data_IF_586455378513
#
_entry.id   IF_586455378513
#
_cell.length_a   1.000
_cell.length_b   1.000
_cell.length_c   1.000
_cell.angle_alpha   90.00
_cell.angle_beta   90.00
_cell.angle_gamma   90.00
#
_symmetry.space_group_name_H-M   'P 1'
#
loop_
_entity.id
_entity.type
_entity.pdbx_description
1 polymer ?
#
# COMPACT_ATOMS: atom_id res chain seq x y z
N UNK A 1 -3.62 -3.25 18.30
CA UNK A 1 -4.40 -2.33 18.76
C UNK A 1 -4.81 -1.56 17.40
N UNK A 2 -3.36 -0.89 16.69
CA UNK A 2 -3.08 0.24 15.37
C UNK A 2 -4.05 -0.46 14.26
N UNK A 3 -3.83 -1.70 14.17
CA UNK A 3 -4.31 -1.96 13.10
C UNK A 3 -5.65 -2.47 12.91
N UNK A 4 -6.66 -2.42 14.34
CA UNK A 4 -7.81 -2.48 14.28
C UNK A 4 -8.14 -1.35 14.65
N UNK A 5 -7.65 -0.29 14.60
CA UNK A 5 -8.05 1.29 14.80
C UNK A 5 -8.39 1.45 12.95
N UNK A 6 -7.37 1.06 12.29
CA UNK A 6 -7.21 1.45 10.87
C UNK A 6 -9.00 0.82 10.78
N UNK A 7 -8.82 0.14 10.33
CA UNK A 7 -10.51 -0.54 10.08
C UNK A 7 -11.54 0.25 10.82
N UNK A 8 -11.63 0.44 11.40
CA UNK A 8 -12.79 1.52 12.55
C UNK A 8 -12.51 2.74 11.99
N UNK A 9 -11.60 3.44 11.77
CA UNK A 9 -11.37 4.62 11.40
C UNK A 9 -11.74 5.00 9.72
N UNK A 10 -11.71 4.05 8.81
CA UNK A 10 -11.69 3.63 7.84
C UNK A 10 -13.32 3.73 7.78
N UNK A 11 -13.84 2.61 8.07
CA UNK A 11 -15.59 2.71 7.86
C UNK A 11 -16.30 3.80 8.47
N UNK A 12 -15.81 4.34 9.76
CA UNK A 12 -16.09 5.54 10.29
C UNK A 12 -16.11 7.15 9.35
N UNK A 13 -14.84 7.01 9.13
CA UNK A 13 -14.57 7.93 8.43
C UNK A 13 -15.59 8.29 6.49
N UNK A 14 -15.51 6.96 6.72
CA UNK A 14 -16.05 6.80 5.23
C UNK A 14 -17.78 7.37 5.39
N UNK A 15 -18.37 6.89 6.41
CA UNK A 15 -20.16 7.30 7.32
C UNK A 15 -19.60 8.27 7.39
N UNK A 16 -18.61 9.53 7.88
CA UNK A 16 -18.73 10.34 8.04
C UNK A 16 -18.46 11.58 6.96
N UNK A 17 -17.59 11.18 5.54
CA UNK A 17 -17.41 11.59 5.01
C UNK A 17 -18.91 11.78 3.51
N UNK A 18 -19.82 10.70 3.58
CA UNK A 18 -20.56 10.51 3.45
C UNK A 18 -21.87 10.58 3.47
N UNK A 19 -21.92 11.39 4.75
CA UNK A 19 -23.19 11.55 5.94
C UNK A 19 -23.42 12.79 5.65
N UNK A 20 -24.86 13.45 5.85
CA UNK A 20 -25.66 14.61 6.29
C UNK A 20 -24.74 15.42 7.20
N UNK A 21 -25.24 16.52 7.26
CA UNK A 21 -24.65 17.39 8.72
C UNK A 21 -23.21 18.06 8.51
N UNK A 22 -21.84 17.44 7.41
CA UNK A 22 -21.03 17.99 7.19
C UNK A 22 -20.35 19.01 6.61
N UNK A 23 -20.21 20.52 6.32
CA UNK A 23 -19.68 21.09 5.15
C UNK A 23 -18.33 20.09 4.52
N UNK A 24 -18.13 21.37 3.21
CA UNK A 24 -17.27 20.70 1.95
C UNK A 24 -15.61 21.09 2.96
N UNK A 25 -15.69 21.75 3.90
CA UNK A 25 -14.28 22.18 4.32
C UNK A 25 -14.40 21.20 5.55
N UNK A 26 -15.11 20.78 6.57
CA UNK A 26 -15.29 19.80 7.27
C UNK A 26 -14.96 19.02 6.50
N UNK A 27 -15.43 18.17 5.39
CA UNK A 27 -15.09 16.55 4.59
C UNK A 27 -13.71 17.06 4.10
N UNK A 28 -12.98 17.84 3.90
CA UNK A 28 -11.80 18.27 3.36
C UNK A 28 -10.64 17.80 4.67
N UNK A 29 -10.89 18.71 5.71
CA UNK A 29 -10.52 18.67 6.78
C UNK A 29 -10.14 17.21 7.44
N UNK A 30 -11.29 16.38 7.14
CA UNK A 30 -11.12 15.03 7.88
C UNK A 30 -10.82 14.25 6.68
N UNK A 31 -10.94 14.35 5.52
CA UNK A 31 -10.03 13.60 4.74
C UNK A 31 -8.60 13.89 4.39
N UNK A 32 -8.06 14.70 4.67
CA UNK A 32 -6.35 15.01 5.12
C UNK A 32 -5.75 14.52 6.06
N UNK A 33 -6.92 14.42 7.95
CA UNK A 33 -6.47 13.96 8.90
C UNK A 33 -6.80 12.02 8.68
N UNK A 34 -7.71 11.90 7.61
CA UNK A 34 -7.41 10.50 7.60
C UNK A 34 -6.58 10.31 6.93
N UNK A 35 -6.32 10.49 6.09
CA UNK A 35 -5.58 10.68 4.89
C UNK A 35 -3.87 10.49 5.83
N UNK A 36 -3.29 11.22 6.64
CA UNK A 36 -2.47 11.02 6.98
C UNK A 36 -2.54 10.04 7.82
N UNK A 37 -3.27 9.85 8.89
CA UNK A 37 -3.68 8.24 9.31
C UNK A 37 -2.83 7.23 8.67
N UNK A 38 -3.44 7.14 7.72
CA UNK A 38 -3.41 6.16 7.08
C UNK A 38 -2.16 5.93 6.56
N UNK A 39 -1.34 6.99 6.10
CA UNK A 39 -0.49 7.17 5.29
C UNK A 39 0.82 7.07 5.95
N UNK A 40 0.97 7.99 7.22
CA UNK A 40 1.63 7.86 8.08
C UNK A 40 1.78 6.53 9.32
N UNK A 41 0.46 5.87 9.96
CA UNK A 41 0.53 5.74 11.16
C UNK A 41 0.36 4.20 10.71
N UNK A 42 -0.86 4.23 9.65
CA UNK A 42 -1.17 2.35 9.49
C UNK A 42 -0.40 1.97 8.37
N UNK A 43 0.31 2.67 7.89
CA UNK A 43 1.07 2.26 6.75
C UNK A 43 2.21 1.72 7.65
N UNK A 44 3.18 2.42 8.38
CA UNK A 44 4.00 1.98 9.52
C UNK A 44 3.70 1.06 10.50
N UNK A 45 2.99 0.82 10.69
CA UNK A 45 2.20 -0.24 11.31
C UNK A 45 2.15 -1.58 10.34
N UNK A 46 1.68 -1.80 9.46
CA UNK A 46 0.92 -2.54 8.22
C UNK A 46 2.87 -3.33 7.82
N UNK A 47 3.69 -2.26 7.87
CA UNK A 47 4.78 -2.36 7.48
C UNK A 47 5.78 -3.53 8.38
N UNK A 48 5.65 -2.85 9.91
CA UNK A 48 5.93 -3.72 10.94
C UNK A 48 5.39 -5.02 11.23
N UNK A 49 4.30 -5.45 11.07
CA UNK A 49 3.58 -6.57 11.03
C UNK A 49 3.46 -7.53 9.98
N UNK A 50 3.96 -7.24 8.95
CA UNK A 50 3.99 -7.73 7.44
C UNK A 50 5.70 -8.32 7.62
N UNK A 51 6.34 -7.81 8.95
CA UNK A 51 7.93 -8.44 9.41
C UNK A 51 8.24 -9.68 9.89
N UNK A 52 6.84 -9.37 10.86
CA UNK A 52 6.49 -10.40 11.88
C UNK A 52 6.47 -12.04 11.67
N UNK A 53 7.16 -12.92 12.27
CA UNK A 53 7.34 -14.31 12.51
C UNK A 53 5.75 -14.73 12.55
N UNK A 54 5.08 -14.19 13.41
CA UNK A 54 3.20 -14.33 13.45
C UNK A 54 2.89 -14.77 12.07
N UNK A 55 2.12 -15.79 11.73
CA UNK A 55 1.44 -15.57 10.37
C UNK A 55 -0.22 -14.58 10.76
N UNK A 56 -0.74 -14.50 11.88
CA UNK A 56 -2.08 -13.71 12.27
C UNK A 56 -1.37 -12.28 12.20
N UNK A 57 -0.25 -11.92 12.63
CA UNK A 57 0.33 -10.24 12.70
C UNK A 57 0.31 -9.94 10.94
N UNK A 58 1.03 -11.13 10.45
CA UNK A 58 1.34 -10.32 9.10
C UNK A 58 0.12 -10.69 8.18
N UNK A 59 -0.88 -11.68 8.59
CA UNK A 59 -2.22 -11.30 7.67
C UNK A 59 -2.79 -9.87 8.15
N UNK A 60 -2.50 -9.58 9.44
CA UNK A 60 -3.40 -8.41 9.48
C UNK A 60 -2.71 -7.59 8.83
N UNK A 61 -1.04 -7.28 9.04
CA UNK A 61 -0.54 -6.05 8.18
C UNK A 61 -1.10 -5.71 6.39
N UNK A 62 -0.83 -7.36 5.94
CA UNK A 62 -1.40 -7.95 4.95
C UNK A 62 -2.99 -6.77 4.49
N UNK A 63 -3.60 -7.50 5.57
CA UNK A 63 -5.08 -7.01 5.56
C UNK A 63 -5.10 -5.37 5.32
N UNK A 64 -4.54 -5.03 6.19
CA UNK A 64 -4.61 -3.31 6.44
C UNK A 64 -3.91 -2.58 4.82
N UNK A 65 -3.13 -3.20 4.14
CA UNK A 65 -2.42 -2.67 2.86
C UNK A 65 -2.81 -3.29 1.66
N UNK A 66 -4.19 -4.61 1.95
CA UNK A 66 -4.94 -4.90 0.91
C UNK A 66 -6.24 -3.70 0.96
N UNK A 67 -6.83 -3.53 2.24
CA UNK A 67 -7.79 -2.35 2.13
C UNK A 67 -7.47 -1.10 2.19
N UNK A 68 -6.19 -0.30 1.65
CA UNK A 68 -5.61 0.79 1.14
C UNK A 68 -5.09 0.45 -0.38
N UNK A 69 -5.92 -0.97 -1.23
CA UNK A 69 -5.41 -0.49 -2.62
C UNK A 69 -4.02 -0.75 -3.00
N UNK A 70 -3.34 -1.34 -1.98
CA UNK A 70 -1.91 -1.41 -1.36
C UNK A 70 -1.06 -2.68 -1.49
N UNK A 71 -1.73 -3.91 -2.06
CA UNK A 71 -1.77 -5.39 -1.02
C UNK A 71 -0.05 -6.15 -1.91
N UNK A 72 -0.38 -5.58 -3.35
CA UNK A 72 1.02 -6.15 -3.56
C UNK A 72 2.23 -5.83 -2.59
N UNK A 73 2.40 -4.18 -2.38
CA UNK A 73 3.35 -3.84 -1.69
C UNK A 73 3.88 -5.14 -0.42
N UNK A 74 2.94 -5.74 0.18
CA UNK A 74 3.38 -6.91 1.00
C UNK A 74 4.42 -7.70 0.29
N UNK A 75 4.52 -8.20 -0.81
CA UNK A 75 5.37 -9.20 -0.94
C UNK A 75 6.26 -8.43 -2.30
N UNK A 76 6.11 -7.18 -3.29
CA UNK A 76 7.56 -6.33 -3.72
C UNK A 76 8.66 -5.80 -2.29
N UNK A 77 7.74 -5.19 -1.50
CA UNK A 77 8.63 -4.79 0.02
C UNK A 77 9.95 -6.19 0.29
N UNK A 78 9.17 -7.13 0.58
CA UNK A 78 9.64 -8.52 1.07
C UNK A 78 10.64 -8.81 -0.13
N UNK A 79 10.43 -9.29 -1.06
CA UNK A 79 10.57 -9.82 -2.20
C UNK A 79 11.74 -9.01 -3.19
N UNK A 80 11.60 -7.85 -3.49
CA UNK A 80 12.21 -7.05 -4.03
C UNK A 80 13.02 -5.81 -3.77
N UNK A 81 12.35 -4.89 -2.97
CA UNK A 81 12.87 -3.87 -2.18
C UNK A 81 14.05 -4.34 -1.23
N UNK A 82 13.51 -5.41 -0.49
CA UNK A 82 14.57 -5.35 0.79
C UNK A 82 16.15 -6.48 0.20
N UNK A 83 15.98 -7.17 -0.84
CA UNK A 83 16.91 -7.16 -1.70
C UNK A 83 17.47 -6.78 -2.60
N UNK A 84 17.20 -5.56 -2.98
CA UNK A 84 17.66 -4.56 -4.28
C UNK A 84 17.62 -3.71 -4.17
N UNK A 85 17.59 -2.62 -2.80
CA UNK A 85 16.85 -1.80 -2.19
C UNK A 85 18.50 -0.83 -2.83
N UNK A 86 18.79 0.11 -3.16
CA UNK A 86 19.88 1.17 -3.95
C UNK A 86 20.43 0.73 -4.74
N UNK A 87 19.74 -0.16 -5.36
CA UNK A 87 20.37 -0.80 -7.08
C UNK A 87 19.15 -0.90 -8.50
N UNK A 88 19.70 -0.59 -9.63
CA UNK A 88 18.64 -0.29 -10.39
C UNK A 88 17.66 -1.66 -10.74
N UNK A 89 17.88 -2.54 -9.82
CA UNK A 89 16.81 -3.91 -10.07
C UNK A 89 15.60 -3.25 -8.89
N UNK A 90 15.48 -2.59 -7.78
CA UNK A 90 14.39 -2.09 -6.95
C UNK A 90 14.21 -0.21 -7.43
N UNK A 91 12.72 -1.22 -7.95
CA UNK A 91 11.40 0.04 -8.63
C UNK A 91 11.63 1.02 -7.47
N UNK A 92 11.70 1.00 -6.27
CA UNK A 92 11.45 1.91 -5.18
C UNK A 92 12.71 3.03 -4.46
N UNK A 93 13.65 2.30 -5.40
CA UNK A 93 14.63 3.14 -5.29
C UNK A 93 14.46 4.68 -6.26
N UNK A 94 15.00 5.85 -5.73
CA UNK A 94 14.68 6.96 -6.61
C UNK A 94 16.31 6.78 -7.00
N UNK A 95 15.92 7.46 -8.23
CA UNK A 95 17.42 8.00 -8.75
C UNK A 95 18.01 9.45 -8.75
N UNK A 96 19.19 10.08 -8.34
CA UNK A 96 19.70 11.11 -8.10
C UNK A 96 19.22 11.97 -9.67
N UNK A 97 18.23 13.04 -9.03
CA UNK A 97 17.56 13.69 -10.12
C UNK A 97 16.57 13.57 -10.63
N UNK A 98 15.85 12.65 -10.06
CA UNK A 98 14.35 12.23 -10.31
C UNK A 98 13.31 12.72 -9.29
N UNK A 99 12.32 13.56 -10.33
CA UNK A 99 11.40 14.18 -9.43
C UNK A 99 10.40 13.02 -9.01
N UNK A 100 10.02 13.40 -8.26
CA UNK A 100 9.02 12.55 -7.00
C UNK A 100 7.38 12.02 -8.08
N UNK A 101 7.42 13.41 -8.58
CA UNK A 101 5.99 12.96 -10.06
C UNK A 101 6.52 11.70 -10.78
N UNK A 102 7.91 12.17 -11.06
CA UNK A 102 8.42 10.87 -12.14
C UNK A 102 8.30 9.59 -11.85
N UNK A 103 9.07 9.57 -9.91
CA UNK A 103 9.16 8.30 -9.26
C UNK A 103 7.74 7.68 -9.13
N UNK A 104 7.01 8.16 -8.33
CA UNK A 104 5.90 7.67 -7.82
C UNK A 104 4.99 6.56 -9.44
N UNK A 105 4.67 7.25 -10.28
CA UNK A 105 3.99 6.13 -10.74
C UNK A 105 4.94 5.34 -12.10
N UNK A 106 6.08 5.38 -11.71
CA UNK A 106 7.19 3.94 -12.09
C UNK A 106 7.32 3.47 -10.91
N UNK A 107 7.53 3.68 -10.12
CA UNK A 107 7.76 2.90 -8.80
C UNK A 107 6.93 2.04 -8.36
N UNK A 108 5.43 2.63 -8.63
CA UNK A 108 4.60 2.21 -8.12
C UNK A 108 3.93 0.85 -9.29
N UNK A 109 4.32 0.91 -10.83
CA UNK A 109 4.13 -0.09 -11.17
C UNK A 109 4.97 -1.32 -11.66
N UNK A 110 6.52 -0.37 -11.36
CA UNK A 110 7.33 -1.44 -11.21
C UNK A 110 7.81 -2.33 -10.00
N UNK A 111 7.48 -1.94 -8.79
CA UNK A 111 6.89 -3.06 -7.59
C UNK A 111 5.76 -3.37 -7.46
N UNK A 112 4.79 -3.36 -8.45
CA UNK A 112 3.74 -4.42 -8.43
C UNK A 112 4.48 -5.46 -9.74
N UNK A 113 4.78 -5.33 -10.69
CA UNK A 113 5.28 -6.09 -11.96
C UNK A 113 6.86 -7.35 -11.33
N UNK A 114 7.56 -6.12 -10.46
CA UNK A 114 8.51 -7.27 -9.68
C UNK A 114 7.92 -7.87 -8.81
N UNK A 115 7.11 -7.68 -8.04
CA UNK A 115 6.88 -8.21 -7.03
C UNK A 115 5.82 -9.54 -7.46
N UNK A 116 5.01 -9.78 -8.33
CA UNK A 116 3.96 -10.48 -9.18
C UNK A 116 4.95 -11.34 -10.12
N UNK A 117 6.22 -10.73 -10.24
CA UNK A 117 6.91 -11.72 -10.79
C UNK A 117 8.30 -12.42 -9.71
N UNK A 118 8.63 -12.18 -8.52
CA UNK A 118 8.60 -13.08 -7.85
C UNK A 118 8.03 -13.90 -7.29
N UNK A 119 7.02 -13.81 -7.07
CA UNK A 119 5.61 -14.55 -6.55
C UNK A 119 5.45 -15.71 -7.68
N UNK A 120 5.35 -15.17 -8.53
CA UNK A 120 5.68 -16.48 -9.93
C UNK A 120 6.19 -17.15 -9.67
N UNK A 121 7.82 -17.02 -9.85
CA UNK A 121 8.67 -17.42 -9.59
C UNK A 121 8.63 -18.18 -8.50
N UNK A 122 8.16 -17.75 -7.13
CA UNK A 122 8.09 -18.93 -6.43
C UNK A 122 7.46 -20.05 -5.97
N UNK A 123 5.94 -19.98 -6.81
CA UNK A 123 4.87 -20.55 -7.36
C UNK A 123 5.17 -21.62 -7.82
N UNK A 124 6.42 -21.39 -9.35
CA UNK A 124 6.91 -22.83 -9.96
C UNK A 124 7.57 -23.10 -9.11
N UNK A 125 8.46 -22.51 -8.34
CA UNK A 125 9.39 -23.47 -7.68
C UNK A 125 8.59 -24.63 -6.27
N UNK A 126 7.32 -23.87 -6.21
CA UNK A 126 6.91 -24.87 -4.60
C UNK A 126 5.40 -24.94 -5.93
N UNK A 127 4.85 -26.39 -6.22
CA UNK A 127 4.05 -26.58 -6.82
C UNK A 127 2.83 -26.93 -5.47
N UNK A 128 1.55 -26.42 -6.33
CA UNK A 128 0.43 -26.18 -5.37
C UNK A 128 0.29 -25.11 -4.55
N UNK A 129 1.85 -23.97 -4.31
CA UNK A 129 1.55 -22.47 -3.65
C UNK A 129 0.25 -21.75 -4.83
N UNK A 130 -0.32 -21.30 -3.91
CA UNK A 130 -1.62 -19.74 -4.56
C UNK A 130 -0.55 -18.87 -4.51
N UNK A 131 -0.64 -17.95 -6.13
CA UNK A 131 -0.22 -16.67 -5.90
C UNK A 131 -0.88 -15.88 -5.09
N UNK A 132 -0.20 -15.03 -4.22
CA UNK A 132 -0.66 -14.22 -3.61
C UNK A 132 -1.22 -12.75 -3.93
N UNK A 133 -1.09 -12.81 -5.15
CA UNK A 133 -1.42 -11.73 -6.01
C UNK A 133 -3.02 -11.79 -6.08
N UNK A 134 -3.82 -12.97 -5.97
CA UNK A 134 -5.25 -13.32 -6.41
C UNK A 134 -5.58 -12.80 -4.94
N UNK A 135 -5.20 -12.39 -3.74
CA UNK A 135 -6.00 -12.03 -2.44
C UNK A 135 -5.17 -10.28 -2.38
N UNK A 136 -4.14 -10.11 -3.25
CA UNK A 136 -4.23 -8.55 -3.08
C UNK A 136 -4.74 -8.06 -4.04
N UNK A 137 -5.27 -8.24 -5.38
CA UNK A 137 -5.82 -7.68 -5.88
C UNK A 137 -7.46 -7.90 -5.72
N UNK A 138 -7.67 -9.47 -5.57
CA UNK A 138 -8.93 -9.38 -5.44
C UNK A 138 -9.64 -9.50 -3.92
N UNK A 139 -8.81 -9.04 -3.23
CA UNK A 139 -9.34 -8.51 -1.70
C UNK A 139 -9.21 -6.68 -2.10
N UNK A 140 -8.70 -6.77 -2.76
CA UNK A 140 -8.29 -4.78 -3.13
C UNK A 140 -9.80 -4.53 -4.10
N UNK A 141 -10.31 -5.22 -4.91
CA UNK A 141 -11.74 -5.49 -5.45
C UNK A 141 -12.89 -5.58 -4.58
N UNK A 142 -12.61 -6.65 -3.83
CA UNK A 142 -13.68 -6.83 -2.48
C UNK A 142 -13.83 -5.34 -1.75
N UNK A 143 -12.71 -4.83 -1.11
CA UNK A 143 -13.03 -3.70 -0.83
C UNK A 143 -13.62 -2.57 -1.38
N UNK A 144 -13.75 -2.66 -2.78
CA UNK A 144 -14.03 -1.51 -3.73
C UNK A 144 -15.30 -1.90 -3.56
N UNK A 145 -15.88 -3.03 -3.89
CA UNK A 145 -17.55 -4.04 -3.82
C UNK A 145 -18.23 -3.41 -2.61
N UNK A 146 -17.61 -3.56 -1.26
CA UNK A 146 -17.90 -3.02 0.38
C UNK A 146 -18.66 -2.02 -0.17
N UNK A 147 -17.40 -1.24 -0.43
CA UNK A 147 -17.34 -0.01 -0.06
C UNK A 147 -18.90 1.18 -0.94
N UNK A 148 -18.80 0.56 -2.36
CA UNK A 148 -19.95 0.75 -2.96
C UNK A 148 -21.04 0.64 -2.80
N UNK A 149 -21.47 -0.77 -2.18
CA UNK A 149 -22.82 -1.07 -1.69
C UNK A 149 -23.26 -0.70 -0.59
N UNK A 150 -22.01 -0.26 0.18
CA UNK A 150 -22.60 0.36 1.68
C UNK A 150 -22.56 1.82 1.66
N UNK A 151 -21.83 2.30 0.80
CA UNK A 151 -21.74 4.02 0.48
C UNK A 151 -21.79 4.53 -0.62
N UNK A 152 -22.49 3.74 -1.41
CA UNK A 152 -22.57 4.50 -2.89
C UNK A 152 -20.88 4.99 -3.79
N UNK A 153 -21.23 5.33 -4.68
CA UNK A 153 -20.71 6.20 -5.70
C UNK A 153 -19.85 7.22 -5.07
N UNK A 154 -20.51 7.94 -4.32
CA UNK A 154 -19.43 9.14 -3.60
C UNK A 154 -18.59 8.58 -2.80
N UNK A 155 -18.91 7.65 -1.56
CA UNK A 155 -18.22 6.91 -0.71
C UNK A 155 -17.19 5.75 -1.63
N UNK A 156 -16.71 5.55 -2.74
CA UNK A 156 -15.95 4.64 -3.45
C UNK A 156 -15.18 5.84 -3.87
N UNK A 157 -15.79 7.31 -3.89
CA UNK A 157 -15.15 8.21 -4.51
C UNK A 157 -14.04 8.49 -3.62
N UNK A 158 -14.39 8.43 -2.47
CA UNK A 158 -13.67 9.07 -1.11
C UNK A 158 -12.57 8.31 -1.08
N UNK A 159 -13.35 6.88 -1.02
CA UNK A 159 -12.72 5.60 -0.66
C UNK A 159 -11.34 6.05 -1.26
N UNK A 160 -11.16 5.71 -2.44
CA UNK A 160 -9.74 5.36 -3.74
C UNK A 160 -9.38 6.88 -3.53
N UNK A 161 -10.17 7.92 -2.87
CA UNK A 161 -9.06 9.19 -2.63
C UNK A 161 -7.72 8.97 -1.23
N UNK A 162 -8.36 8.52 -0.94
CA UNK A 162 -7.94 8.07 1.24
C UNK A 162 -6.93 7.28 0.72
N UNK A 163 -7.00 6.14 -0.17
CA UNK A 163 -6.03 4.87 -0.76
C UNK A 163 -4.95 5.74 -1.71
N UNK A 164 -5.35 6.45 -2.73
CA UNK A 164 -4.16 6.79 -3.22
C UNK A 164 -3.66 8.09 -2.61
N UNK A 165 -3.93 8.93 -1.58
CA UNK A 165 -3.23 9.76 -0.93
C UNK A 165 -1.79 8.34 -0.15
N UNK A 166 -2.32 7.68 0.78
CA UNK A 166 -1.78 6.99 2.18
C UNK A 166 -0.89 6.43 1.08
N UNK A 167 -0.77 5.97 -0.12
CA UNK A 167 0.13 5.44 -1.15
C UNK A 167 1.23 6.48 -1.70
N UNK A 168 0.24 7.29 -1.51
CA UNK A 168 1.56 8.48 -1.53
C UNK A 168 2.49 9.04 -1.07
N UNK A 169 2.24 9.23 -0.21
CA UNK A 169 2.82 8.97 1.47
C UNK A 169 3.35 7.94 1.55
N UNK A 170 3.31 6.95 1.48
CA UNK A 170 4.50 5.83 1.54
C UNK A 170 5.55 5.78 0.45
N UNK A 171 5.01 5.87 -0.47
CA UNK A 171 5.94 6.14 -1.84
C UNK A 171 7.16 7.90 -1.84
N UNK A 172 6.30 8.45 -1.59
CA UNK A 172 7.02 9.09 -0.86
C UNK A 172 8.13 9.42 0.43
N UNK A 173 7.96 8.41 1.36
CA UNK A 173 8.73 7.80 2.65
C UNK A 173 9.59 6.95 1.69
N UNK A 174 9.54 6.46 0.55
CA UNK A 174 10.86 4.96 -0.03
C UNK A 174 11.51 6.66 -0.92
N UNK A 175 10.81 7.48 -1.54
CA UNK A 175 11.76 8.62 -2.01
C UNK A 175 12.94 9.20 -1.73
N UNK A 176 12.24 9.44 -0.39
CA UNK A 176 12.90 10.43 0.59
C UNK A 176 14.40 9.47 1.01
N UNK A 177 13.92 8.19 1.33
CA UNK A 177 15.12 7.53 2.31
C UNK A 177 16.13 6.67 1.21
N UNK A 178 15.58 7.19 -0.26
CA UNK A 178 15.69 6.11 -0.99
C UNK A 178 17.19 7.26 -2.41
N UNK A 179 16.49 8.39 -1.92
CA UNK A 179 17.15 9.05 -2.92
C UNK A 179 18.66 9.57 -3.40
N UNK A 180 18.83 8.82 -4.49
CA UNK A 180 19.81 8.77 -5.62
C UNK A 180 21.19 8.17 -4.94
N UNK A 181 20.57 6.98 -3.52
CA UNK A 181 21.03 6.06 -3.20
C UNK A 181 21.90 5.04 -3.73
N UNK A 182 22.92 4.64 -4.29
CA UNK A 182 23.78 3.83 -5.43
C UNK A 182 24.24 2.60 -4.04
N UNK A 183 24.37 1.31 -4.43
CA UNK A 183 24.56 -0.06 -4.43
C UNK A 183 25.13 -0.99 -5.08
N UNK A 184 26.73 -0.79 -5.06
CA UNK A 184 27.39 -1.83 -5.91
C UNK A 184 25.94 -3.33 -6.17
N UNK A 185 25.97 -4.01 -7.34
CA UNK A 185 25.55 -5.13 -7.15
C UNK A 185 26.24 -6.38 -6.97
N UNK A 186 26.15 -7.03 -5.59
CA UNK A 186 26.82 -8.15 -5.98
C UNK A 186 26.98 -9.56 -7.16
N UNK A 187 28.29 -9.53 -7.15
CA UNK A 187 28.25 -10.67 -8.15
C UNK A 187 27.81 -12.37 -7.35
N UNK A 188 26.95 -12.38 -7.54
CA UNK A 188 26.85 -14.11 -7.26
C UNK A 188 27.85 -15.24 -8.12
#
# INVERSE_FOLDING_TARGET
VLAVLHFILLLAGLAALTGAGISIGQRIALFLALGLFFGQVSNSNAHELIHRGSRALFRLGAAVYVSLLFGHHTSAHRLVHHRHVATPLDPNSARLGESFWHFFPRAWIGSFRAGLAAERALSVAKPGRLNPYLIWVGGGGLCCLIVLAIFGGAGLGWYLGLCLYAQMQLMLSDYVQHYGLERALRAD
#
